data_IF_500347892970
#
_entry.id   IF_500347892970
#
_cell.length_a   1.000
_cell.length_b   1.000
_cell.length_c   1.000
_cell.angle_alpha   90.00
_cell.angle_beta   90.00
_cell.angle_gamma   90.00
#
_symmetry.space_group_name_H-M   'P 1'
#
loop_
_entity.id
_entity.type
_entity.pdbx_description
1 polymer ?
#
# COMPACT_ATOMS: atom_id res chain seq x y z
N UNK A 1 16.84 31.47 27.35
CA UNK A 1 17.11 30.23 26.19
C UNK A 1 15.85 30.10 25.98
N UNK A 2 15.10 30.37 24.79
CA UNK A 2 13.73 30.42 24.65
C UNK A 2 13.01 29.15 23.96
N UNK A 3 11.87 28.30 24.66
CA UNK A 3 11.28 27.30 24.74
C UNK A 3 11.26 27.15 23.12
N UNK A 4 11.30 26.14 22.41
CA UNK A 4 10.83 26.25 20.94
C UNK A 4 9.60 25.51 21.09
N UNK A 5 8.57 26.51 21.20
CA UNK A 5 7.19 25.77 20.94
C UNK A 5 6.89 24.96 19.72
N UNK A 6 6.70 23.48 19.90
CA UNK A 6 6.75 22.45 18.90
C UNK A 6 5.09 22.33 18.71
N UNK A 7 4.80 23.39 17.73
CA UNK A 7 3.08 23.58 17.27
C UNK A 7 2.92 22.51 17.06
N UNK A 8 2.27 21.47 17.84
CA UNK A 8 1.54 20.27 17.52
C UNK A 8 0.36 20.79 16.42
N UNK A 9 0.59 20.21 15.76
CA UNK A 9 -0.23 20.09 13.92
C UNK A 9 -2.01 18.97 14.61
N UNK A 10 -2.66 20.16 14.73
CA UNK A 10 -4.32 19.59 15.05
C UNK A 10 -5.03 19.42 13.65
N UNK A 11 -5.42 18.31 13.53
CA UNK A 11 -6.13 17.62 12.55
C UNK A 11 -7.30 18.47 12.25
N UNK A 12 -7.58 19.80 13.08
CA UNK A 12 -8.22 20.66 12.67
C UNK A 12 -7.66 21.55 11.91
N UNK A 13 -6.81 21.70 11.65
CA UNK A 13 -5.68 22.87 10.96
C UNK A 13 -5.84 22.44 9.48
N UNK A 14 -6.13 20.80 8.97
CA UNK A 14 -5.94 20.57 7.61
C UNK A 14 -7.55 20.85 6.72
N UNK A 15 -6.67 21.66 5.98
CA UNK A 15 -7.92 22.02 4.93
C UNK A 15 -8.76 20.42 4.67
N UNK A 16 -9.55 20.72 4.26
CA UNK A 16 -10.95 19.94 3.79
C UNK A 16 -10.20 19.19 2.59
N UNK A 17 -9.67 19.75 1.56
CA UNK A 17 -8.69 19.20 0.76
C UNK A 17 -7.74 18.20 1.50
N UNK A 18 -6.65 18.75 2.07
CA UNK A 18 -5.96 17.52 2.76
C UNK A 18 -6.36 16.54 3.45
N UNK A 19 -7.18 16.50 4.08
CA UNK A 19 -8.32 15.46 4.22
C UNK A 19 -8.43 14.27 3.69
N UNK A 20 -9.27 15.26 2.36
CA UNK A 20 -10.03 14.64 1.39
C UNK A 20 -8.47 13.87 0.56
N UNK A 21 -7.69 14.37 -0.12
CA UNK A 21 -6.23 13.68 0.02
C UNK A 21 -5.72 12.44 0.84
N UNK A 22 -5.40 12.66 1.81
CA UNK A 22 -5.12 11.39 2.88
C UNK A 22 -6.39 10.69 2.84
N UNK A 23 -7.62 10.44 2.63
CA UNK A 23 -8.49 9.50 2.94
C UNK A 23 -8.34 8.80 1.67
N UNK A 24 -8.21 9.88 0.61
CA UNK A 24 -8.35 9.16 -0.83
C UNK A 24 -6.88 8.05 -0.91
N UNK A 25 -6.16 8.45 -0.50
CA UNK A 25 -4.51 7.78 -0.73
C UNK A 25 -4.50 6.78 0.21
N UNK A 26 -5.02 6.43 1.15
CA UNK A 26 -5.57 5.60 2.17
C UNK A 26 -6.66 4.76 1.41
N UNK A 27 -7.38 5.11 0.88
CA UNK A 27 -8.63 4.11 0.37
C UNK A 27 -7.71 3.54 -0.73
N UNK A 28 -6.42 4.19 -1.80
CA UNK A 28 -5.88 3.43 -2.71
C UNK A 28 -5.50 2.34 -1.95
N UNK A 29 -4.77 2.68 -1.28
CA UNK A 29 -3.50 1.99 -0.24
C UNK A 29 -4.24 0.78 -0.01
N UNK A 30 -5.92 0.35 0.97
CA UNK A 30 -6.33 -0.69 0.98
C UNK A 30 -6.80 -1.39 -0.85
N UNK A 31 -7.47 -0.67 -1.78
CA UNK A 31 -8.05 -1.24 -2.52
C UNK A 31 -6.45 -2.04 -3.49
N UNK A 32 -5.34 -1.16 -3.23
CA UNK A 32 -4.18 -2.20 -3.47
C UNK A 32 -3.69 -3.15 -3.25
N UNK A 33 -3.89 -3.56 -1.80
CA UNK A 33 -3.32 -4.47 -1.26
C UNK A 33 -4.44 -5.46 -1.39
N UNK A 34 -5.63 -5.10 -1.44
CA UNK A 34 -6.28 -6.49 -1.49
C UNK A 34 -6.54 -6.73 -2.60
N UNK A 35 -6.31 -5.91 -3.56
CA UNK A 35 -6.15 -6.49 -5.53
C UNK A 35 -5.02 -7.24 -5.14
N UNK A 36 -3.59 -7.26 -4.50
CA UNK A 36 -2.57 -7.59 -4.41
C UNK A 36 -2.76 -9.01 -3.82
N UNK A 37 -3.61 -9.23 -2.86
CA UNK A 37 -3.92 -10.67 -2.00
C UNK A 37 -4.79 -11.08 -2.48
N UNK A 38 -6.16 -10.77 -3.34
CA UNK A 38 -7.18 -11.30 -4.00
C UNK A 38 -6.13 -12.26 -5.50
N UNK A 39 -5.84 -11.13 -6.49
CA UNK A 39 -4.67 -11.68 -7.20
C UNK A 39 -3.71 -13.02 -7.15
N UNK A 40 -3.62 -12.93 -6.04
CA UNK A 40 -1.86 -13.83 -5.46
C UNK A 40 -2.96 -15.21 -5.08
N UNK A 41 -4.32 -14.96 -4.30
CA UNK A 41 -5.30 -16.09 -3.91
C UNK A 41 -5.71 -16.41 -5.38
N UNK A 42 -6.18 -15.84 -6.39
CA UNK A 42 -6.65 -16.70 -7.45
C UNK A 42 -5.56 -17.00 -8.96
N UNK A 43 -4.62 -16.89 -8.83
CA UNK A 43 -3.35 -17.18 -9.61
C UNK A 43 -3.07 -18.35 -9.09
N UNK A 44 -2.10 -19.38 -9.87
CA UNK A 44 -1.98 -20.36 -10.01
C UNK A 44 -0.39 -20.49 -9.17
N UNK A 45 0.55 -21.54 -8.75
CA UNK A 45 1.79 -21.07 -8.10
C UNK A 45 2.64 -20.67 -9.22
N UNK A 46 2.30 -21.26 -10.13
CA UNK A 46 3.17 -21.34 -11.37
C UNK A 46 3.59 -20.10 -12.51
N UNK A 47 2.20 -19.22 -11.79
CA UNK A 47 2.32 -17.42 -12.76
C UNK A 47 2.63 -16.75 -11.70
N UNK A 48 3.07 -17.38 -10.48
CA UNK A 48 3.80 -16.37 -9.04
C UNK A 48 5.82 -16.40 -9.36
N UNK A 49 6.29 -15.29 -9.36
CA UNK A 49 7.75 -15.63 -9.40
C UNK A 49 7.96 -16.00 -7.76
N UNK A 50 8.79 -17.13 -7.58
CA UNK A 50 8.95 -17.94 -6.05
C UNK A 50 7.54 -17.92 -5.37
N UNK A 51 7.68 -18.34 -4.07
CA UNK A 51 6.42 -18.09 -3.18
C UNK A 51 5.20 -17.87 -2.84
N UNK A 52 4.13 -17.90 -2.85
CA UNK A 52 3.00 -17.12 -2.62
C UNK A 52 3.20 -16.70 -1.08
N UNK A 53 3.56 -17.09 -0.18
CA UNK A 53 3.85 -16.72 1.12
C UNK A 53 4.49 -15.53 1.44
N UNK A 54 5.38 -15.44 0.80
CA UNK A 54 6.57 -14.57 0.79
C UNK A 54 5.77 -13.23 -0.22
N UNK A 55 5.14 -13.80 -1.11
CA UNK A 55 4.65 -12.13 -1.76
C UNK A 55 3.22 -11.89 -1.06
N UNK A 56 2.42 -12.46 -0.45
CA UNK A 56 1.68 -12.53 0.71
C UNK A 56 2.15 -11.34 1.67
N UNK A 57 3.44 -11.95 2.30
CA UNK A 57 3.78 -10.84 3.66
C UNK A 57 4.67 -9.59 2.92
N UNK A 58 5.05 -9.76 1.43
CA UNK A 58 5.79 -8.57 1.59
C UNK A 58 4.50 -7.66 0.72
N UNK A 59 3.03 -7.70 0.46
CA UNK A 59 2.09 -7.14 0.52
C UNK A 59 1.88 -6.38 1.11
N UNK A 60 2.15 -6.73 2.28
CA UNK A 60 1.97 -5.88 3.55
C UNK A 60 2.92 -4.49 3.72
N UNK A 61 3.52 -4.38 2.78
CA UNK A 61 5.04 -3.79 3.17
C UNK A 61 4.31 -1.89 2.94
N UNK A 62 3.26 -1.08 3.39
CA UNK A 62 3.01 -0.11 2.63
C UNK A 62 2.91 -0.13 1.12
N UNK A 63 3.02 0.83 0.08
CA UNK A 63 2.59 0.70 -0.99
C UNK A 63 3.66 -0.24 -1.94
N UNK A 64 4.89 -0.52 -1.67
CA UNK A 64 6.39 -1.08 -2.15
C UNK A 64 5.65 -2.35 -2.41
N UNK A 65 5.23 -3.27 -1.07
CA UNK A 65 4.52 -4.34 -1.49
C UNK A 65 3.87 -4.81 -2.39
N UNK A 66 2.41 -4.13 -2.28
CA UNK A 66 1.76 -4.59 -3.42
C UNK A 66 1.81 -3.94 -4.98
N UNK A 67 2.71 -3.08 -5.00
CA UNK A 67 3.38 -2.51 -5.98
C UNK A 67 4.36 -3.07 -6.68
N UNK A 68 5.20 -3.75 -5.90
CA UNK A 68 5.98 -5.06 -5.88
C UNK A 68 5.25 -6.12 -6.70
N UNK A 69 4.52 -6.50 -5.64
CA UNK A 69 3.97 -7.92 -6.44
C UNK A 69 3.54 -7.69 -7.91
N UNK A 70 2.79 -6.34 -8.12
CA UNK A 70 2.20 -6.71 -9.73
C UNK A 70 3.30 -6.51 -11.00
N UNK A 71 4.31 -5.90 -10.19
CA UNK A 71 5.35 -5.51 -11.30
C UNK A 71 6.49 -6.47 -11.34
N UNK A 72 7.02 -7.20 -10.36
CA UNK A 72 8.14 -7.87 -10.36
C UNK A 72 7.19 -9.62 -9.82
N UNK A 73 6.24 -9.38 -9.07
CA UNK A 73 6.23 -11.26 -8.76
C UNK A 73 4.80 -11.82 -9.38
N UNK A 74 3.86 -11.13 -10.05
CA UNK A 74 3.47 -11.57 -10.96
C UNK A 74 4.05 -11.58 -12.25
N UNK A 75 3.94 -12.72 -12.81
CA UNK A 75 4.40 -13.26 -14.25
C UNK A 75 3.13 -12.96 -15.07
N UNK A 76 3.77 -11.84 -16.44
CA UNK A 76 2.55 -11.73 -17.39
C UNK A 76 2.98 -13.15 -17.64
N UNK A 77 2.30 -14.03 -17.95
CA UNK A 77 1.77 -15.02 -19.42
C UNK A 77 2.04 -14.02 -20.60
N UNK A 78 2.78 -14.75 -21.46
CA UNK A 78 3.48 -14.05 -22.30
C UNK A 78 2.24 -13.42 -23.26
#
# INVERSE_FOLDING_TARGET
>A
MGECQVKQRNWAELSAWQKGLLGLVGLIQILLLAAALLDLRRRPAEQVRGSKKLWTLVAFINYVGPLAYFLVGRKRGG
#
